data_IF_504240950383
#
_entry.id   IF_504240950383
#
_cell.length_a   1.000
_cell.length_b   1.000
_cell.length_c   1.000
_cell.angle_alpha   90.00
_cell.angle_beta   90.00
_cell.angle_gamma   90.00
#
_symmetry.space_group_name_H-M   'P 1'
#
loop_
_entity.id
_entity.type
_entity.pdbx_description
1 polymer ?
#
# COMPACT_ATOMS: atom_id res chain seq x y z
N UNK A 1 -22.97 10.19 -25.85
CA UNK A 1 -22.71 9.64 -24.69
C UNK A 1 -23.46 8.22 -24.59
N UNK A 2 -22.72 7.37 -24.84
CA UNK A 2 -23.36 6.08 -24.76
C UNK A 2 -23.81 5.73 -23.60
N UNK A 3 -25.44 4.40 -24.76
CA UNK A 3 -25.90 4.18 -23.10
C UNK A 3 -25.18 3.23 -21.95
N UNK A 4 -24.07 2.40 -22.38
CA UNK A 4 -22.74 1.50 -20.99
C UNK A 4 -22.50 2.72 -20.13
N UNK A 5 -22.58 3.98 -20.30
CA UNK A 5 -21.97 5.17 -19.65
C UNK A 5 -22.90 5.02 -18.30
N UNK A 6 -24.52 4.54 -18.55
CA UNK A 6 -25.41 5.32 -17.82
C UNK A 6 -25.52 3.80 -16.52
N UNK A 7 -25.05 2.53 -16.73
CA UNK A 7 -25.32 1.63 -16.26
C UNK A 7 -24.04 1.25 -14.63
N UNK A 8 -22.69 1.82 -14.91
CA UNK A 8 -21.53 1.71 -14.32
C UNK A 8 -21.97 1.93 -12.93
N UNK A 9 -21.26 1.67 -11.76
CA UNK A 9 -21.61 1.89 -10.17
C UNK A 9 -20.01 2.63 -9.87
N UNK A 10 -20.43 3.51 -9.04
CA UNK A 10 -19.26 4.21 -8.24
C UNK A 10 -18.22 3.56 -7.48
N UNK A 11 -16.91 3.64 -8.46
CA UNK A 11 -15.93 3.02 -7.00
C UNK A 11 -15.55 4.10 -6.37
N UNK A 12 -15.26 3.71 -5.30
CA UNK A 12 -14.48 4.53 -4.28
C UNK A 12 -13.05 4.10 -3.58
N UNK A 13 -12.04 4.77 -4.15
CA UNK A 13 -10.80 4.73 -3.81
C UNK A 13 -10.19 5.10 -2.38
N UNK A 14 -10.43 4.59 -1.39
CA UNK A 14 -9.93 4.86 0.27
C UNK A 14 -8.51 4.60 0.64
N UNK A 15 -7.50 5.89 0.37
CA UNK A 15 -6.37 5.93 0.71
C UNK A 15 -6.07 6.03 2.42
N UNK A 16 -6.17 5.02 3.09
CA UNK A 16 -5.80 4.90 4.18
C UNK A 16 -4.43 5.27 4.71
N UNK A 17 -3.80 6.21 5.53
CA UNK A 17 -3.01 6.21 5.68
C UNK A 17 -1.98 6.17 7.38
N UNK A 18 -1.17 5.49 7.33
CA UNK A 18 -0.94 5.65 8.76
C UNK A 18 0.41 5.46 9.18
N UNK A 19 0.97 5.50 10.34
CA UNK A 19 2.06 4.99 11.27
C UNK A 19 2.08 3.84 11.39
N UNK A 20 3.35 3.05 11.06
CA UNK A 20 3.31 1.72 11.66
C UNK A 20 2.83 1.42 13.01
N UNK A 21 2.30 0.19 13.04
CA UNK A 21 1.84 -0.06 14.33
C UNK A 21 0.51 0.44 14.85
N UNK A 22 0.04 0.79 13.94
CA UNK A 22 -1.17 1.63 13.90
C UNK A 22 -2.76 1.08 13.88
N UNK A 23 -2.74 -0.15 13.42
CA UNK A 23 -3.95 -1.66 13.60
C UNK A 23 -4.13 -1.40 11.73
N UNK A 24 -4.05 -0.48 11.05
CA UNK A 24 -3.98 -0.35 9.64
C UNK A 24 -3.94 -1.45 8.54
N UNK A 25 -3.29 -2.78 9.24
CA UNK A 25 -3.28 -4.17 9.03
C UNK A 25 -4.69 -5.08 9.01
N UNK A 26 -5.09 -4.46 10.43
CA UNK A 26 -6.36 -5.27 10.90
C UNK A 26 -7.62 -4.69 9.91
N UNK A 27 -7.46 -3.52 9.71
CA UNK A 27 -8.78 -2.66 8.93
C UNK A 27 -8.28 -2.85 7.53
N UNK A 28 -6.97 -3.39 7.08
CA UNK A 28 -7.34 -4.17 5.78
C UNK A 28 -7.99 -5.26 5.56
N UNK A 29 -7.47 -5.88 6.52
CA UNK A 29 -8.63 -7.54 6.51
C UNK A 29 -9.73 -7.27 6.67
N UNK A 30 -10.79 -6.35 7.70
CA UNK A 30 -11.68 -6.12 8.26
C UNK A 30 -12.59 -5.54 6.55
N UNK A 31 -11.72 -5.08 5.83
CA UNK A 31 -12.10 -4.31 4.23
C UNK A 31 -11.98 -5.50 2.79
N UNK A 32 -11.25 -6.13 3.29
CA UNK A 32 -11.06 -7.56 2.57
C UNK A 32 -12.00 -8.40 2.42
N UNK A 33 -12.47 -8.84 3.84
CA UNK A 33 -13.78 -9.75 4.01
C UNK A 33 -14.60 -9.39 3.13
N UNK A 34 -14.98 -8.14 2.73
CA UNK A 34 -16.32 -8.24 1.81
C UNK A 34 -15.83 -8.21 0.26
N UNK A 35 -17.09 -8.38 -0.01
CA UNK A 35 -17.43 -9.27 -1.87
C UNK A 35 -17.39 -7.99 -2.55
N UNK A 36 -17.92 -6.44 -2.17
CA UNK A 36 -17.36 -5.68 -2.96
C UNK A 36 -16.44 -4.22 -2.55
N UNK A 37 -15.25 -4.87 -2.46
CA UNK A 37 -14.44 -4.45 -1.48
C UNK A 37 -12.78 -5.07 -2.59
N UNK A 38 -11.74 -4.48 -2.88
CA UNK A 38 -10.52 -5.34 -3.01
C UNK A 38 -9.84 -4.50 -2.03
N UNK A 39 -8.81 -5.40 -1.18
CA UNK A 39 -8.04 -4.56 -0.15
C UNK A 39 -6.68 -4.62 -1.25
N UNK A 40 -5.75 -3.79 -1.38
CA UNK A 40 -4.34 -3.13 -0.99
C UNK A 40 -3.56 -3.10 -0.44
N UNK A 41 -2.19 -4.17 0.22
CA UNK A 41 -1.59 -3.84 0.96
C UNK A 41 -0.35 -3.03 0.24
N UNK A 42 0.22 -1.84 1.33
CA UNK A 42 1.37 -0.80 0.88
C UNK A 42 1.68 -0.91 -0.66
N UNK A 43 0.71 -0.40 -1.52
CA UNK A 43 0.97 -0.32 -2.80
C UNK A 43 2.16 0.36 -3.47
N UNK A 44 2.32 0.98 -2.40
CA UNK A 44 3.76 2.19 -2.71
C UNK A 44 5.46 1.56 -1.86
N UNK A 45 4.87 0.55 -1.66
CA UNK A 45 6.15 0.34 -0.77
C UNK A 45 7.43 0.01 -1.54
N UNK A 46 7.77 -0.23 -2.99
CA UNK A 46 8.00 -0.88 -3.88
C UNK A 46 8.92 0.95 -4.59
N UNK A 47 8.29 1.61 -4.76
CA UNK A 47 8.66 2.71 -5.02
C UNK A 47 8.93 3.34 -3.62
N UNK A 48 8.40 3.68 -2.56
CA UNK A 48 9.12 3.88 -1.79
C UNK A 48 10.99 3.37 -1.77
N UNK A 49 10.96 2.17 -1.19
CA UNK A 49 11.99 1.49 -1.82
C UNK A 49 12.92 1.83 -2.90
N UNK A 50 12.77 2.15 -3.65
CA UNK A 50 13.50 2.53 -5.08
C UNK A 50 14.52 3.91 -4.88
N UNK A 51 13.19 4.77 -3.82
CA UNK A 51 13.64 5.95 -4.03
C UNK A 51 14.69 6.05 -2.70
N UNK A 52 14.45 5.23 -1.53
CA UNK A 52 15.16 5.26 -0.76
C UNK A 52 16.74 4.68 -0.72
N UNK A 53 17.11 3.79 -1.99
CA UNK A 53 18.11 3.16 -2.83
C UNK A 53 18.72 4.35 -3.30
N UNK A 54 18.33 5.12 -4.18
CA UNK A 54 18.84 6.25 -4.68
C UNK A 54 19.54 7.09 -3.80
N UNK A 55 18.65 7.48 -2.58
CA UNK A 55 19.17 8.30 -1.75
C UNK A 55 20.51 8.44 -0.78
N UNK A 56 21.07 6.70 -1.00
CA UNK A 56 22.22 6.45 -0.63
C UNK A 56 21.62 5.86 0.96
N UNK A 57 20.68 5.59 1.30
CA UNK A 57 20.27 4.84 2.73
C UNK A 57 20.24 3.61 2.39
N UNK A 58 20.73 2.59 2.80
CA UNK A 58 20.23 1.05 2.58
C UNK A 58 19.38 1.13 3.59
N UNK A 59 18.40 1.08 2.94
CA UNK A 59 17.15 0.13 4.37
C UNK A 59 17.14 -0.96 4.22
N UNK A 60 17.95 -1.60 5.24
CA UNK A 60 17.89 -2.96 5.44
C UNK A 60 16.92 -3.39 5.97
N UNK A 61 15.65 -4.35 4.87
CA UNK A 61 14.98 -4.78 4.93
C UNK A 61 14.90 -6.38 4.42
N UNK A 62 14.41 -7.34 4.41
CA UNK A 62 15.07 -9.01 4.43
C UNK A 62 14.61 -8.96 2.83
N UNK A 63 13.62 -8.66 2.00
CA UNK A 63 13.05 -8.19 0.59
C UNK A 63 13.13 -6.96 -0.08
N UNK A 64 13.74 -6.30 0.37
CA UNK A 64 14.09 -5.20 -0.76
C UNK A 64 14.23 -4.96 -1.89
N UNK A 65 15.53 -6.21 -2.06
CA UNK A 65 15.97 -6.84 -3.31
C UNK A 65 14.69 -7.25 -4.45
N UNK A 66 14.26 -8.24 -3.59
CA UNK A 66 13.07 -8.90 -4.39
C UNK A 66 11.85 -7.93 -5.00
N UNK A 67 11.52 -7.20 -3.84
CA UNK A 67 10.91 -5.70 -4.63
C UNK A 67 11.28 -5.34 -5.57
N UNK A 68 12.77 -4.38 -5.80
CA UNK A 68 13.64 -4.20 -6.70
C UNK A 68 13.22 -4.84 -8.17
N UNK A 69 13.36 -6.23 -8.04
CA UNK A 69 14.04 -6.99 -8.98
C UNK A 69 12.88 -7.51 -9.55
N UNK A 70 11.57 -7.05 -9.01
CA UNK A 70 10.39 -8.57 -9.50
C UNK A 70 10.72 -9.96 -8.85
N UNK A 71 11.62 -10.45 -8.81
CA UNK A 71 11.88 -11.93 -8.33
C UNK A 71 11.82 -12.43 -7.07
N UNK A 72 10.67 -13.29 -6.95
CA UNK A 72 10.49 -14.41 -6.56
C UNK A 72 11.18 -14.42 -5.09
N UNK A 73 10.94 -14.00 -4.02
CA UNK A 73 11.51 -14.31 -2.16
C UNK A 73 12.35 -15.53 -1.99
N UNK A 74 13.62 -15.83 -1.78
CA UNK A 74 14.18 -17.16 -1.10
C UNK A 74 13.31 -17.37 -0.32
N UNK A 75 12.30 -16.52 0.56
CA UNK A 75 12.17 -16.62 1.66
C UNK A 75 10.14 -17.04 1.84
N UNK A 76 9.41 -16.81 0.41
CA UNK A 76 8.64 -17.23 0.31
C UNK A 76 8.27 -18.60 0.17
N UNK A 77 8.03 -19.48 0.88
CA UNK A 77 7.36 -20.41 1.62
C UNK A 77 6.62 -21.01 0.28
N UNK A 78 6.04 -20.53 -0.31
CA UNK A 78 4.62 -21.07 -1.13
C UNK A 78 5.01 -21.78 -1.84
N UNK A 79 4.56 -23.01 -2.50
CA UNK A 79 5.03 -24.12 -3.15
C UNK A 79 4.48 -24.18 -4.58
N UNK A 80 3.44 -22.91 -4.89
CA UNK A 80 3.09 -22.82 -5.92
C UNK A 80 4.52 -21.14 -7.12
N UNK A 81 5.23 -22.11 -7.48
CA UNK A 81 6.13 -21.13 -8.42
C UNK A 81 5.26 -19.88 -9.57
N UNK A 82 3.99 -20.28 -9.52
CA UNK A 82 3.39 -19.40 -10.48
C UNK A 82 2.42 -18.43 -9.92
N UNK A 83 2.56 -18.53 -8.64
CA UNK A 83 1.27 -17.84 -7.30
C UNK A 83 2.55 -16.65 -7.24
N UNK A 84 3.70 -17.37 -6.73
CA UNK A 84 4.52 -16.63 -6.24
C UNK A 84 5.07 -15.41 -7.30
N UNK A 85 5.61 -15.82 -8.71
CA UNK A 85 5.94 -15.08 -9.58
C UNK A 85 4.82 -14.06 -9.95
N UNK A 86 3.67 -14.20 -9.61
CA UNK A 86 2.48 -13.39 -9.90
C UNK A 86 2.23 -12.30 -9.31
N UNK A 87 2.88 -12.54 -7.73
CA UNK A 87 2.67 -12.01 -6.73
C UNK A 87 3.57 -10.80 -6.75
N UNK A 88 4.90 -11.28 -7.15
CA UNK A 88 6.05 -10.05 -7.31
C UNK A 88 6.23 -9.20 -8.19
N UNK A 89 5.35 -9.85 -9.78
CA UNK A 89 5.02 -9.04 -10.41
C UNK A 89 3.87 -8.16 -10.26
N UNK A 90 3.17 -8.06 -9.52
CA UNK A 90 1.86 -7.11 -9.13
C UNK A 90 2.62 -6.03 -8.28
N UNK A 91 3.48 -6.31 -7.54
CA UNK A 91 4.37 -5.13 -6.70
C UNK A 91 4.97 -4.07 -7.88
N UNK A 92 5.31 -4.55 -8.90
CA UNK A 92 6.49 -3.90 -10.02
C UNK A 92 5.63 -2.89 -10.27
N UNK A 93 3.96 -2.84 -10.66
CA UNK A 93 2.78 -2.04 -11.23
C UNK A 93 3.00 -0.37 -10.13
N UNK A 94 2.71 0.17 -10.58
CA UNK A 94 2.57 1.51 -10.07
C UNK A 94 1.14 1.58 -9.42
N UNK A 95 0.95 2.74 -7.75
CA UNK A 95 -0.80 2.69 -7.65
C UNK A 95 -1.45 2.91 -8.42
N UNK A 96 -1.33 3.55 -9.43
CA UNK A 96 -2.48 3.51 -10.58
C UNK A 96 -3.13 2.27 -11.49
N UNK A 97 -1.78 1.40 -11.61
CA UNK A 97 -1.94 0.40 -12.27
C UNK A 97 -2.95 -0.53 -11.45
N UNK A 98 -2.42 -0.59 -10.18
CA UNK A 98 -2.92 -1.15 -9.02
C UNK A 98 -4.31 -1.29 -9.28
N UNK A 99 -4.23 0.10 -8.57
CA UNK A 99 -5.80 0.81 -8.87
C UNK A 99 -6.98 0.19 -9.66
N UNK A 100 -6.55 0.57 -10.85
CA UNK A 100 -7.47 0.27 -12.02
C UNK A 100 -7.34 -1.17 -12.19
N UNK A 101 -6.26 -2.26 -11.51
CA UNK A 101 -6.77 -3.60 -11.78
C UNK A 101 -7.66 -4.43 -10.79
N UNK A 102 -7.52 -3.30 -9.30
CA UNK A 102 -8.70 -3.37 -8.63
C UNK A 102 -10.28 -3.49 -8.87
N UNK A 103 -9.65 -2.41 -9.88
CA UNK A 103 -11.37 -2.00 -10.24
C UNK A 103 -12.22 -3.20 -11.07
N UNK A 104 -10.90 -3.63 -11.81
CA UNK A 104 -11.48 -4.73 -12.90
C UNK A 104 -12.10 -5.82 -12.42
N UNK A 105 -12.37 -6.06 -11.14
CA UNK A 105 -12.12 -7.44 -10.20
C UNK A 105 -13.94 -6.85 -10.26
N UNK A 106 -14.21 -5.74 -9.45
CA UNK A 106 -15.15 -5.06 -8.91
C UNK A 106 -16.42 -5.65 -9.95
N UNK A 107 -17.67 -5.40 -9.40
CA UNK A 107 -19.14 -6.00 -9.76
C UNK A 107 -19.12 -4.54 -10.72
N UNK A 108 -19.36 -4.65 -11.82
CA UNK A 108 -19.52 -3.46 -12.49
C UNK A 108 -20.82 -2.22 -12.64
N UNK A 109 -21.57 -2.99 -12.37
CA UNK A 109 -23.45 -2.79 -12.26
C UNK A 109 -23.61 -2.11 -10.73
N UNK A 110 -22.29 -2.12 -9.93
CA UNK A 110 -22.54 -1.81 -8.14
C UNK A 110 -21.59 -0.65 -7.60
N UNK A 111 -21.78 -0.16 -6.77
CA UNK A 111 -20.55 0.47 -6.41
C UNK A 111 -19.71 -0.34 -5.94
N UNK A 112 -18.63 -0.11 -5.75
CA UNK A 112 -17.28 -1.16 -5.14
C UNK A 112 -16.11 -0.42 -4.58
N UNK A 113 -15.54 -0.75 -3.47
CA UNK A 113 -14.19 -0.55 -3.01
C UNK A 113 -13.26 -0.83 -3.48
N UNK A 114 -12.06 -0.10 -3.10
CA UNK A 114 -10.33 -0.05 -3.60
C UNK A 114 -9.97 0.54 -2.24
N UNK A 115 -9.65 -0.89 -1.58
CA UNK A 115 -8.88 -0.12 0.14
C UNK A 115 -7.29 -0.73 -0.07
N UNK A 116 -6.70 1.02 0.01
CA UNK A 116 -5.39 1.15 -0.31
C UNK A 116 -4.87 1.60 1.48
N UNK A 117 -4.32 0.37 1.67
CA UNK A 117 -3.39 0.82 3.20
C UNK A 117 -1.97 1.11 2.59
N UNK A 118 -1.70 2.60 3.57
CA UNK A 118 -0.21 3.00 3.04
C UNK A 118 0.39 3.32 4.86
N UNK A 119 1.91 3.35 4.64
CA UNK A 119 2.29 3.73 5.38
C UNK A 119 2.33 5.60 5.38
N UNK A 120 2.24 6.33 6.60
CA UNK A 120 2.12 7.61 6.05
C UNK A 120 3.70 8.55 5.28
N UNK A 121 5.26 7.45 5.09
CA UNK A 121 5.95 7.97 5.06
C UNK A 121 6.01 7.51 3.51
N UNK A 122 5.07 6.87 3.09
CA UNK A 122 5.67 6.63 1.27
C UNK A 122 4.23 7.72 0.62
N UNK A 123 4.31 8.93 1.65
CA UNK A 123 3.67 9.88 0.46
C UNK A 123 4.64 10.87 -0.33
N UNK A 124 5.71 10.47 0.05
CA UNK A 124 6.42 11.48 -0.96
C UNK A 124 6.86 10.36 -2.71
N UNK A 125 6.50 9.32 -2.61
CA UNK A 125 6.11 9.09 -3.92
C UNK A 125 4.63 9.31 -4.61
N UNK A 126 3.93 10.34 -3.93
CA UNK A 126 2.79 10.16 -4.84
C UNK A 126 2.77 12.03 -5.01
N UNK A 127 2.26 11.82 -6.52
CA UNK A 127 1.74 13.25 -6.97
C UNK A 127 0.35 14.01 -6.19
N UNK A 128 0.17 15.15 -5.51
CA UNK A 128 -1.36 16.00 -5.54
C UNK A 128 -2.03 15.88 -6.43
N UNK A 129 -1.72 15.74 -7.90
CA UNK A 129 -2.02 15.64 -8.22
C UNK A 129 -2.89 14.47 -9.11
N UNK A 130 -2.33 13.43 -8.08
CA UNK A 130 -2.68 11.84 -8.85
C UNK A 130 -4.22 11.16 -8.55
N UNK A 131 -4.75 12.06 -7.15
CA UNK A 131 -6.14 11.59 -6.52
C UNK A 131 -6.94 12.61 -7.50
N UNK A 132 -7.19 12.26 -8.49
CA UNK A 132 -8.28 13.30 -9.70
C UNK A 132 -9.76 12.31 -9.55
N UNK A 133 -10.10 12.85 -8.61
CA UNK A 133 -12.00 11.98 -8.82
C UNK A 133 -13.17 12.21 -10.21
N UNK A 134 -13.36 11.25 -10.80
CA UNK A 134 -14.21 11.47 -11.62
C UNK A 134 -16.12 10.86 -11.45
N UNK A 135 -17.01 10.99 -12.89
CA UNK A 135 -17.90 10.68 -12.38
C UNK A 135 -17.97 9.05 -11.70
N UNK A 136 -16.85 8.61 -11.87
CA UNK A 136 -17.25 6.96 -12.07
C UNK A 136 -16.32 6.29 -10.67
N UNK A 137 -15.16 7.24 -10.45
CA UNK A 137 -14.27 6.83 -9.53
C UNK A 137 -13.79 8.18 -8.44
N UNK A 138 -14.01 7.97 -7.17
CA UNK A 138 -13.97 9.23 -5.86
C UNK A 138 -12.99 8.54 -5.02
N UNK A 139 -11.91 9.64 -4.56
CA UNK A 139 -10.96 8.97 -3.94
C UNK A 139 -11.39 9.92 -2.44
N UNK A 140 -10.94 9.18 -1.62
CA UNK A 140 -11.23 9.46 -0.06
C UNK A 140 -9.83 9.25 0.62
N UNK A 141 -9.33 9.76 1.63
CA UNK A 141 -8.30 9.71 2.04
C UNK A 141 -8.75 9.38 3.41
N UNK A 142 -8.09 8.59 4.75
CA UNK A 142 -8.46 8.30 5.62
C UNK A 142 -7.17 8.66 6.60
N UNK A 143 -6.97 9.50 7.58
CA UNK A 143 -5.70 9.28 8.61
C UNK A 143 -6.19 8.51 9.84
N UNK A 144 -5.04 7.44 9.48
CA UNK A 144 -4.88 7.02 10.91
C UNK A 144 -3.79 7.52 11.99
N UNK A 145 -3.92 8.14 12.92
CA UNK A 145 -3.39 8.82 13.59
C UNK A 145 -3.17 8.21 15.09
N UNK A 146 -1.89 7.63 15.43
CA UNK A 146 -1.69 6.98 16.96
C UNK A 146 -0.53 7.86 17.59
N UNK A 147 -0.79 7.64 18.84
CA UNK A 147 0.28 8.55 19.81
C UNK A 147 1.65 8.23 19.50
N UNK A 148 2.59 9.18 19.30
CA UNK A 148 4.00 8.72 18.80
C UNK A 148 4.54 7.84 19.98
N UNK A 149 4.12 7.73 21.21
CA UNK A 149 4.65 7.71 22.70
C UNK A 149 4.18 6.02 22.39
N UNK A 150 3.14 5.50 21.93
CA UNK A 150 2.90 4.57 21.84
C UNK A 150 3.48 3.59 20.53
N UNK A 151 3.09 4.37 19.65
CA UNK A 151 3.90 3.87 18.38
C UNK A 151 5.69 3.71 18.28
N UNK A 152 6.44 4.33 19.04
CA UNK A 152 7.80 3.73 19.37
C UNK A 152 7.91 2.77 20.35
N UNK A 153 7.05 2.56 21.20
CA UNK A 153 7.07 1.25 22.15
C UNK A 153 6.75 0.35 21.59
N UNK A 154 5.80 0.45 20.93
CA UNK A 154 5.05 -0.83 20.24
C UNK A 154 6.02 -1.25 19.01
N UNK A 155 6.94 -0.37 18.57
CA UNK A 155 8.11 -0.40 17.50
C UNK A 155 9.31 -1.24 18.02
N UNK A 156 9.75 -0.74 19.71
CA UNK A 156 10.91 -1.50 20.28
C UNK A 156 10.74 -2.95 20.57
N UNK A 157 9.19 -3.23 20.70
CA UNK A 157 9.18 -4.79 21.27
C UNK A 157 9.29 -5.46 20.00
N UNK A 158 9.80 -5.23 18.53
CA UNK A 158 10.04 -5.90 17.50
C UNK A 158 11.30 -5.43 16.60
N UNK A 159 12.42 -5.12 17.41
CA UNK A 159 13.41 -4.29 17.34
C UNK A 159 14.31 -5.31 16.30
N UNK A 160 14.11 -6.51 16.74
CA UNK A 160 14.93 -7.84 16.50
C UNK A 160 15.02 -7.85 15.11
N UNK A 161 13.26 -7.82 14.22
CA UNK A 161 13.14 -7.72 13.21
C UNK A 161 13.43 -6.53 12.43
N UNK A 162 13.59 -5.44 12.80
CA UNK A 162 14.15 -4.23 11.79
C UNK A 162 15.27 -3.99 12.74
N UNK A 163 16.28 -5.24 12.66
CA UNK A 163 17.63 -4.93 13.24
C UNK A 163 18.50 -4.52 14.12
N UNK A 164 17.38 -4.25 15.40
CA UNK A 164 17.87 -3.48 16.20
C UNK A 164 18.22 -2.12 16.48
N UNK A 165 18.25 -0.99 15.16
CA UNK A 165 19.14 0.29 14.94
C UNK A 165 17.95 0.90 14.20
N UNK A 166 16.84 1.10 15.02
CA UNK A 166 15.75 1.55 13.62
C UNK A 166 16.23 3.18 13.64
N UNK A 167 15.89 3.74 12.18
CA UNK A 167 15.97 4.91 11.99
C UNK A 167 14.69 5.59 12.34
N UNK A 168 14.61 6.72 12.10
CA UNK A 168 13.72 8.24 12.71
C UNK A 168 12.82 7.84 10.94
N UNK A 169 13.21 7.62 9.75
CA UNK A 169 12.83 7.19 8.71
C UNK A 169 11.75 6.08 8.73
N UNK A 170 12.66 4.64 9.08
CA UNK A 170 12.00 3.63 9.58
C UNK A 170 10.62 3.95 10.39
N UNK A 171 10.51 4.64 11.37
CA UNK A 171 9.19 4.83 12.18
C UNK A 171 8.76 6.04 11.63
N UNK A 172 8.80 6.89 10.73
CA UNK A 172 7.93 7.67 9.85
C UNK A 172 8.19 8.84 10.78
N UNK A 173 9.05 9.00 11.61
CA UNK A 173 9.47 10.30 12.19
C UNK A 173 10.33 11.14 10.99
N UNK A 174 9.73 12.09 10.18
CA UNK A 174 10.66 13.14 9.32
C UNK A 174 10.55 14.66 9.68
N UNK A 175 11.60 15.09 9.25
CA UNK A 175 12.11 16.03 10.07
C UNK A 175 10.57 17.20 9.39
N UNK A 176 9.88 17.95 10.01
CA UNK A 176 9.22 18.91 9.85
C UNK A 176 10.53 19.81 8.88
N UNK A 177 10.21 20.06 7.50
CA UNK A 177 10.62 21.09 6.64
C UNK A 177 10.31 22.75 7.45
#
# INVERSE_FOLDING_TARGET
>A
ADQAERTRGVTTVVHCWSAPRSRSTALLYSFDARSDVVALDEPLYREWCLQQAIDSQVVTRPYAQHFVDGGASLFDHTDDEHHVKQKWQRETLSLEERIRGAMETLPQEKNGIVFCKHMAKHWSCVSPNQFVSSPTVRHVHVLLIRDPVAVLTSWNSSADVHGNNPTADEVGILPLL
#
